data_IF_564108288867
#
_entry.id   IF_564108288867
#
_cell.length_a   1.000
_cell.length_b   1.000
_cell.length_c   1.000
_cell.angle_alpha   90.00
_cell.angle_beta   90.00
_cell.angle_gamma   90.00
#
_symmetry.space_group_name_H-M   'P 1'
#
loop_
_entity.id
_entity.type
_entity.pdbx_description
1 polymer ?
#
# COMPACT_ATOMS: atom_id res chain seq x y z
N UNK A 1 -12.10 -20.35 -22.59
CA UNK A 1 -12.63 -20.96 -21.55
C UNK A 1 -12.34 -20.29 -20.19
N UNK A 2 -12.51 -19.59 -19.28
CA UNK A 2 -11.57 -18.49 -18.62
C UNK A 2 -11.12 -19.36 -17.50
N UNK A 3 -9.91 -19.06 -17.13
CA UNK A 3 -9.52 -19.51 -15.81
C UNK A 3 -9.75 -18.38 -14.81
N UNK A 4 -10.36 -18.29 -14.28
CA UNK A 4 -10.69 -17.75 -13.69
C UNK A 4 -10.34 -18.08 -12.23
N UNK A 5 -9.42 -17.19 -11.72
CA UNK A 5 -8.76 -18.06 -10.54
C UNK A 5 -9.37 -16.91 -9.68
N UNK A 6 -10.86 -16.90 -9.22
CA UNK A 6 -11.31 -16.69 -8.37
C UNK A 6 -12.75 -16.78 -7.37
N UNK A 7 -13.23 -17.83 -8.45
CA UNK A 7 -14.68 -18.57 -7.81
C UNK A 7 -14.61 -18.70 -6.24
N UNK A 8 -13.93 -18.81 -5.47
CA UNK A 8 -13.93 -18.91 -4.02
C UNK A 8 -14.37 -17.69 -2.85
N UNK A 9 -15.59 -17.52 -2.88
CA UNK A 9 -16.23 -16.56 -2.31
C UNK A 9 -16.00 -16.90 -0.68
N UNK A 10 -14.59 -17.18 -0.25
CA UNK A 10 -14.29 -17.41 1.13
C UNK A 10 -15.03 -16.20 2.24
N UNK A 11 -15.96 -16.08 3.08
CA UNK A 11 -15.89 -14.98 3.83
C UNK A 11 -14.98 -14.18 4.70
N UNK A 12 -14.15 -15.10 5.00
CA UNK A 12 -12.31 -14.69 5.38
C UNK A 12 -11.58 -13.93 4.04
N UNK A 13 -11.80 -14.05 3.12
CA UNK A 13 -10.90 -13.23 1.64
C UNK A 13 -11.21 -12.25 1.51
N UNK A 14 -12.87 -12.27 1.69
CA UNK A 14 -13.88 -11.37 1.59
C UNK A 14 -13.37 -10.20 2.70
N UNK A 15 -13.40 -10.25 3.76
CA UNK A 15 -13.51 -9.83 5.05
C UNK A 15 -11.59 -9.42 4.81
N UNK A 16 -10.70 -9.82 4.86
CA UNK A 16 -9.47 -9.54 4.51
C UNK A 16 -9.48 -8.24 3.56
N UNK A 17 -9.78 -8.32 2.17
CA UNK A 17 -10.23 -7.97 1.11
C UNK A 17 -10.62 -6.43 1.74
N UNK A 18 -12.01 -6.50 2.09
CA UNK A 18 -12.31 -5.13 2.71
C UNK A 18 -11.55 -4.47 3.66
N UNK A 19 -10.61 -5.08 4.84
CA UNK A 19 -9.82 -4.79 5.69
C UNK A 19 -8.67 -3.82 4.85
N UNK A 20 -8.33 -4.53 3.92
CA UNK A 20 -7.14 -3.84 3.06
C UNK A 20 -7.45 -2.48 2.36
N UNK A 21 -8.81 -2.27 1.88
CA UNK A 21 -9.22 -1.06 1.18
C UNK A 21 -9.63 0.06 2.22
N UNK A 22 -10.11 -0.33 3.51
CA UNK A 22 -9.99 0.35 4.01
C UNK A 22 -9.06 1.33 4.60
N UNK A 23 -8.17 0.30 5.14
CA UNK A 23 -6.36 0.98 5.65
C UNK A 23 -5.81 1.40 4.23
N UNK A 24 -6.19 1.36 3.16
CA UNK A 24 -5.71 1.63 2.04
C UNK A 24 -6.25 3.55 1.97
N UNK A 25 -7.93 3.43 1.68
CA UNK A 25 -8.28 4.80 2.07
C UNK A 25 -7.71 5.51 2.94
N UNK A 26 -7.36 4.80 3.96
CA UNK A 26 -7.07 5.93 4.96
C UNK A 26 -5.64 6.01 5.06
N UNK A 27 -4.64 5.38 4.74
CA UNK A 27 -3.13 5.81 4.18
C UNK A 27 -3.32 6.65 3.17
N UNK A 28 -3.71 6.46 2.38
CA UNK A 28 -3.71 7.63 1.16
C UNK A 28 -4.32 8.76 0.93
N UNK A 29 -4.92 9.41 2.18
CA UNK A 29 -5.91 9.99 2.84
C UNK A 29 -4.86 10.89 3.85
N UNK A 30 -4.48 10.02 4.79
CA UNK A 30 -3.25 10.67 5.86
C UNK A 30 -4.77 10.60 6.78
N UNK A 31 -5.66 9.95 6.89
CA UNK A 31 -6.18 9.86 7.87
C UNK A 31 -6.23 8.68 8.92
N UNK A 32 -7.27 8.55 9.90
CA UNK A 32 -6.74 7.44 10.89
C UNK A 32 -7.79 6.59 10.06
N UNK A 33 -7.48 5.00 10.15
CA UNK A 33 -8.63 4.13 10.00
C UNK A 33 -10.14 4.20 10.61
N UNK A 34 -9.95 4.30 11.64
CA UNK A 34 -11.42 4.58 12.44
C UNK A 34 -12.35 6.38 11.76
N UNK A 35 -11.53 6.89 10.80
CA UNK A 35 -12.21 8.17 10.51
C UNK A 35 -12.84 7.60 9.23
N UNK A 36 -12.54 6.47 8.18
CA UNK A 36 -12.74 5.92 6.88
C UNK A 36 -13.62 5.03 7.59
N UNK A 37 -13.77 3.69 8.66
CA UNK A 37 -15.16 3.38 8.94
C UNK A 37 -16.35 4.12 9.72
N UNK A 38 -16.22 5.22 9.96
CA UNK A 38 -16.82 5.99 10.18
C UNK A 38 -17.84 6.77 9.25
N UNK A 39 -17.25 6.49 7.68
CA UNK A 39 -18.47 7.49 6.79
C UNK A 39 -19.21 5.94 6.02
N UNK A 40 -18.84 4.62 6.21
CA UNK A 40 -18.88 3.25 5.82
C UNK A 40 -20.43 3.33 6.28
N UNK A 41 -21.69 2.68 5.87
CA UNK A 41 -22.93 2.63 6.22
C UNK A 41 -23.78 1.52 6.11
N UNK A 42 -22.60 0.33 5.74
CA UNK A 42 -22.58 -1.00 5.70
C UNK A 42 -22.13 -1.61 7.13
N UNK A 43 -22.45 -2.04 8.03
CA UNK A 43 -21.61 -3.14 8.95
C UNK A 43 -20.45 -3.80 8.43
N UNK A 44 -19.22 -3.50 9.66
CA UNK A 44 -18.27 -4.24 9.32
C UNK A 44 -18.56 -6.05 9.86
N UNK A 45 -17.82 -6.46 9.15
CA UNK A 45 -17.94 -7.96 9.32
C UNK A 45 -16.90 -8.18 10.64
N UNK A 46 -17.22 -9.18 11.56
CA UNK A 46 -16.29 -8.66 12.96
C UNK A 46 -14.56 -8.77 12.82
N UNK A 47 -14.31 -9.95 11.71
CA UNK A 47 -12.90 -10.62 11.35
C UNK A 47 -12.38 -8.73 10.25
N UNK A 48 -13.22 -7.93 9.77
CA UNK A 48 -13.04 -6.73 9.03
C UNK A 48 -12.35 -6.00 10.42
N UNK A 49 -13.52 -5.91 11.18
CA UNK A 49 -13.33 -4.71 12.40
C UNK A 49 -11.61 -5.43 13.59
N UNK A 50 -12.02 -6.71 13.07
CA UNK A 50 -10.38 -7.26 14.05
C UNK A 50 -9.24 -6.65 13.66
N UNK A 51 -9.06 -6.69 12.47
CA UNK A 51 -8.14 -6.73 11.14
C UNK A 51 -7.86 -5.13 11.86
N UNK A 52 -8.93 -4.15 11.92
CA UNK A 52 -8.93 -2.72 11.40
C UNK A 52 -7.70 -2.49 12.61
N UNK A 53 -8.53 -2.61 13.63
CA UNK A 53 -7.90 -2.53 15.00
C UNK A 53 -7.07 -2.81 15.00
N UNK A 54 -6.67 -4.39 15.05
CA UNK A 54 -5.16 -4.98 15.30
C UNK A 54 -3.88 -4.40 14.39
N UNK A 55 -3.77 -4.09 13.48
CA UNK A 55 -3.31 -2.93 12.66
C UNK A 55 -2.92 -1.87 13.22
N UNK A 56 -4.07 -1.05 13.61
CA UNK A 56 -4.29 -0.13 14.14
C UNK A 56 -3.34 0.08 15.08
N UNK A 57 -3.66 -0.71 16.07
CA UNK A 57 -2.91 -1.20 17.29
C UNK A 57 -1.59 -1.50 17.90
N UNK A 58 -1.03 -2.28 16.63
CA UNK A 58 0.08 -2.82 16.52
C UNK A 58 0.88 -2.08 15.41
N UNK A 59 0.81 -0.75 14.46
CA UNK A 59 1.54 -0.71 13.17
C UNK A 59 2.74 -0.44 13.78
N UNK A 60 3.18 0.69 14.71
CA UNK A 60 4.45 0.63 15.31
C UNK A 60 5.33 -0.79 15.12
N UNK A 61 5.08 -1.60 15.42
CA UNK A 61 5.80 -3.09 15.84
C UNK A 61 5.49 -3.79 14.27
N UNK A 62 4.51 -3.68 13.26
CA UNK A 62 4.27 -4.10 12.37
C UNK A 62 5.27 -3.95 11.23
N UNK A 63 5.29 -1.97 11.50
CA UNK A 63 6.17 -1.49 11.12
C UNK A 63 7.94 -1.74 11.08
N UNK A 64 8.04 -1.95 11.96
CA UNK A 64 9.49 -2.15 12.63
C UNK A 64 9.95 -4.01 12.25
N UNK A 65 8.53 -5.09 12.45
CA UNK A 65 9.25 -6.42 11.44
C UNK A 65 9.34 -6.26 10.05
N UNK A 66 8.29 -5.33 9.57
CA UNK A 66 8.56 -5.32 8.29
C UNK A 66 9.84 -4.75 7.17
N UNK A 67 9.96 -3.83 8.09
CA UNK A 67 11.57 -2.99 7.80
C UNK A 67 12.60 -3.64 8.25
N UNK A 68 12.66 -4.39 9.42
CA UNK A 68 13.41 -5.04 9.86
C UNK A 68 13.76 -6.83 8.75
N UNK A 69 12.79 -6.91 7.89
CA UNK A 69 12.83 -8.23 7.17
C UNK A 69 12.78 -7.77 5.79
N UNK A 70 13.00 -6.38 5.43
CA UNK A 70 12.41 -6.44 4.12
C UNK A 70 14.00 -5.30 3.60
N UNK A 71 15.24 -5.85 3.53
CA UNK A 71 16.34 -5.84 3.79
C UNK A 71 16.35 -4.87 2.11
N UNK A 72 15.86 -5.39 0.94
CA UNK A 72 16.32 -5.37 -0.61
C UNK A 72 14.93 -4.19 -1.20
N UNK A 73 13.50 -4.41 -0.05
CA UNK A 73 12.87 -3.05 -0.53
C UNK A 73 12.59 -1.43 -0.42
N UNK A 74 13.20 -1.20 1.11
CA UNK A 74 13.41 0.01 0.99
C UNK A 74 14.30 0.81 0.52
N UNK A 75 15.32 0.31 -0.09
CA UNK A 75 16.34 0.74 -1.16
C UNK A 75 16.08 1.98 -1.98
N UNK A 76 14.59 1.86 -2.73
CA UNK A 76 14.66 2.64 -3.96
C UNK A 76 14.46 4.62 -3.57
N UNK A 77 13.97 4.89 -2.70
CA UNK A 77 13.62 5.79 -2.86
C UNK A 77 14.06 7.25 -2.57
N UNK A 78 15.40 6.77 -2.03
CA UNK A 78 16.35 7.88 -1.86
C UNK A 78 17.50 7.94 -2.04
N UNK A 79 18.15 6.99 -3.23
CA UNK A 79 19.50 7.22 -3.81
C UNK A 79 19.49 7.05 -5.21
N UNK A 80 18.66 7.56 -6.02
CA UNK A 80 19.32 7.79 -7.38
C UNK A 80 19.28 8.94 -8.48
N UNK A 81 20.50 9.85 -8.31
CA UNK A 81 20.74 10.48 -8.93
C UNK A 81 21.11 10.31 -10.23
N UNK A 82 20.90 8.80 -11.01
CA UNK A 82 21.31 8.54 -12.16
C UNK A 82 20.60 7.54 -12.79
N UNK A 83 19.21 7.32 -12.65
CA UNK A 83 18.44 6.69 -13.21
C UNK A 83 17.21 7.77 -13.98
N UNK A 84 17.77 7.88 -15.08
CA UNK A 84 17.13 8.94 -16.48
C UNK A 84 17.91 8.93 -17.31
N UNK A 85 17.92 8.12 -18.72
CA UNK A 85 18.82 8.54 -19.43
C UNK A 85 17.48 8.98 -20.37
N UNK A 86 16.92 10.39 -20.28
CA UNK A 86 16.91 11.19 -21.17
C UNK A 86 16.71 12.92 -20.40
N UNK A 87 17.94 13.34 -20.02
CA UNK A 87 17.36 15.12 -19.66
C UNK A 87 19.38 15.66 -19.96
N UNK A 88 20.35 15.30 -20.58
CA UNK A 88 21.18 16.11 -20.63
C UNK A 88 21.74 16.54 -22.18
N UNK A 89 20.63 17.69 -23.06
CA UNK A 89 21.17 18.39 -23.83
C UNK A 89 20.87 19.79 -23.35
N UNK A 90 21.14 20.29 -22.32
CA UNK A 90 21.00 21.77 -22.18
C UNK A 90 22.50 22.74 -22.27
N UNK A 91 23.28 22.79 -22.80
CA UNK A 91 24.30 23.72 -23.37
C UNK A 91 24.87 23.58 -24.73
N UNK A 92 24.03 24.71 -25.09
CA UNK A 92 24.49 25.12 -26.65
C UNK A 92 25.66 25.47 -26.97
N UNK A 93 26.92 24.67 -27.12
CA UNK A 93 28.05 24.40 -27.33
C UNK A 93 28.85 23.12 -27.68
N UNK A 94 28.27 22.49 -28.80
CA UNK A 94 29.43 21.04 -28.76
C UNK A 94 28.82 21.06 -30.41
N UNK A 95 29.92 20.57 -31.46
CA UNK A 95 29.65 20.65 -32.80
C UNK A 95 29.65 19.18 -33.04
N UNK A 96 29.55 18.02 -32.22
CA UNK A 96 29.24 16.49 -32.54
C UNK A 96 27.90 16.02 -31.72
N UNK A 97 26.60 16.86 -31.81
CA UNK A 97 25.45 15.65 -32.24
C UNK A 97 25.54 15.67 -33.58
#
# INVERSE_FOLDING_TARGET
MSDDWNEDFDPRSDARERALNVLFEADVRGDAPSVVVARIQVPLDDLTSMLINGVTEHRAKIDSLITTHSHAWTRAVTSHPWWWPESRCRSTTSPRC
#
